data_IF_384963186929
#
_entry.id   IF_384963186929
#
_cell.length_a   1.000
_cell.length_b   1.000
_cell.length_c   1.000
_cell.angle_alpha   90.00
_cell.angle_beta   90.00
_cell.angle_gamma   90.00
#
_symmetry.space_group_name_H-M   'P 1'
#
loop_
_entity.id
_entity.type
_entity.pdbx_description
1 polymer ?
#
# COMPACT_ATOMS: atom_id res chain seq x y z
N UNK A 1 -0.02 -23.03 -17.69
CA UNK A 1 -1.19 -22.61 -17.07
C UNK A 1 -1.54 -22.65 -15.62
N UNK A 2 -0.83 -22.10 -14.68
CA UNK A 2 -0.42 -22.16 -13.07
C UNK A 2 -1.98 -21.38 -12.63
N UNK A 3 -3.16 -21.94 -11.65
CA UNK A 3 -4.35 -21.58 -11.82
C UNK A 3 -4.37 -20.18 -10.73
N UNK A 4 -5.47 -19.24 -11.11
CA UNK A 4 -6.04 -18.31 -10.28
C UNK A 4 -5.79 -18.21 -8.72
N UNK A 5 -5.31 -17.75 -8.28
CA UNK A 5 -5.70 -17.31 -6.63
C UNK A 5 -6.55 -15.76 -6.63
N UNK A 6 -7.67 -16.06 -7.29
CA UNK A 6 -9.06 -15.79 -6.82
C UNK A 6 -9.74 -16.83 -6.40
N UNK A 7 -10.13 -16.60 -4.58
CA UNK A 7 -11.03 -17.13 -4.24
C UNK A 7 -12.28 -17.57 -4.66
N UNK A 8 -12.22 -19.15 -5.55
CA UNK A 8 -13.33 -19.81 -6.16
C UNK A 8 -14.33 -19.61 -5.55
N UNK A 9 -15.46 -20.01 -6.24
CA UNK A 9 -16.87 -20.01 -5.67
C UNK A 9 -17.02 -20.86 -4.87
N UNK A 10 -16.75 -22.37 -4.86
CA UNK A 10 -16.46 -23.16 -3.88
C UNK A 10 -15.44 -22.53 -2.32
N UNK A 11 -14.23 -21.82 -2.42
CA UNK A 11 -13.32 -21.29 -1.37
C UNK A 11 -14.31 -20.31 -0.81
N UNK A 12 -15.25 -19.35 -1.40
CA UNK A 12 -16.41 -18.70 -0.72
C UNK A 12 -17.29 -18.72 -0.31
N UNK A 13 -18.07 -20.23 -0.62
CA UNK A 13 -19.03 -20.46 0.35
C UNK A 13 -18.50 -21.38 1.60
N UNK A 14 -17.16 -21.89 1.37
CA UNK A 14 -16.61 -22.53 2.65
C UNK A 14 -16.17 -21.49 3.53
N UNK A 15 -15.51 -20.20 3.00
CA UNK A 15 -15.47 -19.12 3.77
C UNK A 15 -16.89 -19.00 4.79
N UNK A 16 -18.26 -18.95 4.32
CA UNK A 16 -19.39 -17.85 4.45
C UNK A 16 -20.11 -19.81 5.11
N UNK A 17 -19.42 -20.32 5.01
CA UNK A 17 -20.14 -21.66 5.97
C UNK A 17 -19.72 -21.30 7.21
N UNK A 18 -18.19 -21.37 7.11
CA UNK A 18 -17.40 -21.35 8.34
C UNK A 18 -18.07 -20.03 9.47
N UNK A 19 -18.31 -19.15 8.74
CA UNK A 19 -18.67 -18.13 9.06
C UNK A 19 -20.29 -18.18 10.29
N UNK A 20 -21.18 -18.87 9.42
CA UNK A 20 -22.10 -19.22 10.19
C UNK A 20 -22.30 -20.50 11.14
N UNK A 21 -21.65 -21.50 10.72
CA UNK A 21 -21.20 -22.46 11.37
C UNK A 21 -20.50 -21.94 13.01
N UNK A 22 -19.70 -21.49 12.67
CA UNK A 22 -18.74 -20.46 14.20
C UNK A 22 -20.11 -19.40 14.80
N UNK A 23 -21.08 -19.24 14.89
CA UNK A 23 -21.74 -17.81 15.48
C UNK A 23 -21.05 -17.25 16.68
N UNK A 24 -20.92 -15.91 16.48
CA UNK A 24 -20.01 -14.84 17.05
C UNK A 24 -18.46 -14.83 16.85
N UNK A 25 -18.16 -15.61 15.66
CA UNK A 25 -16.68 -15.45 15.24
C UNK A 25 -16.69 -14.17 14.49
N UNK A 26 -15.68 -13.11 14.61
CA UNK A 26 -15.22 -11.82 14.41
C UNK A 26 -14.72 -12.11 12.97
N UNK A 27 -14.53 -10.86 12.17
CA UNK A 27 -14.46 -11.33 11.01
C UNK A 27 -12.92 -11.28 10.75
N UNK A 28 -12.32 -10.66 11.77
CA UNK A 28 -11.18 -10.87 11.70
C UNK A 28 -10.49 -12.40 11.84
N UNK A 29 -10.84 -12.78 12.48
CA UNK A 29 -10.68 -14.07 13.01
C UNK A 29 -11.34 -15.56 11.56
N UNK A 30 -11.96 -14.97 10.89
CA UNK A 30 -12.82 -15.70 9.70
C UNK A 30 -11.44 -15.24 8.38
N UNK A 31 -11.14 -14.12 8.43
CA UNK A 31 -10.04 -13.30 7.43
C UNK A 31 -8.70 -14.20 7.85
N UNK A 32 -8.26 -14.44 9.14
CA UNK A 32 -7.01 -14.92 9.51
C UNK A 32 -7.31 -16.44 9.37
N UNK A 33 -8.35 -17.19 9.43
CA UNK A 33 -8.65 -18.44 9.12
C UNK A 33 -8.26 -18.95 7.52
N UNK A 34 -9.50 -18.01 7.06
CA UNK A 34 -9.26 -18.21 5.68
C UNK A 34 -8.06 -17.97 4.56
N UNK A 35 -6.83 -16.98 5.18
CA UNK A 35 -6.04 -16.80 5.25
C UNK A 35 -5.04 -17.97 5.28
N UNK A 36 -4.88 -18.76 6.10
CA UNK A 36 -4.08 -19.83 6.92
C UNK A 36 -4.86 -21.24 5.89
N UNK A 37 -5.92 -21.24 5.67
CA UNK A 37 -6.74 -22.65 4.84
C UNK A 37 -6.71 -22.27 3.57
N UNK A 38 -6.53 -21.27 3.34
CA UNK A 38 -6.37 -21.28 1.38
C UNK A 38 -4.95 -20.46 1.33
N UNK A 39 -3.92 -19.97 2.05
CA UNK A 39 -2.95 -19.65 2.14
C UNK A 39 -2.63 -18.33 0.84
N UNK A 40 -3.82 -17.54 1.61
CA UNK A 40 -3.92 -16.49 0.52
C UNK A 40 -2.71 -15.33 0.33
N UNK A 41 -1.78 -15.64 0.57
CA UNK A 41 -0.82 -14.33 0.71
C UNK A 41 -0.19 -14.25 -0.71
N UNK A 42 0.35 -12.96 -0.58
CA UNK A 42 1.06 -12.54 -1.93
C UNK A 42 2.30 -13.25 -1.98
N UNK A 43 2.08 -14.45 -3.24
CA UNK A 43 3.07 -15.05 -3.73
C UNK A 43 3.62 -14.83 -5.26
N UNK A 44 4.32 -14.70 -5.67
CA UNK A 44 4.98 -15.03 -7.10
C UNK A 44 3.94 -14.72 -8.23
N UNK A 45 3.13 -15.68 -8.22
CA UNK A 45 2.26 -15.70 -9.24
C UNK A 45 1.44 -14.76 -9.06
N UNK A 46 1.04 -14.07 -8.25
CA UNK A 46 -0.24 -13.07 -7.67
C UNK A 46 0.82 -11.56 -8.23
N UNK A 47 2.02 -11.51 -7.74
CA UNK A 47 2.74 -10.56 -8.42
C UNK A 47 3.03 -10.39 -9.36
N UNK A 48 3.55 -11.91 -9.79
CA UNK A 48 3.62 -11.57 -11.39
C UNK A 48 2.45 -11.38 -12.39
N UNK A 49 0.98 -11.49 -12.04
CA UNK A 49 0.11 -11.47 -12.58
C UNK A 49 -0.39 -9.29 -12.43
N UNK A 50 -0.23 -8.76 -11.20
CA UNK A 50 -0.39 -7.60 -11.16
C UNK A 50 0.70 -7.23 -11.90
N UNK A 51 1.89 -7.31 -11.82
CA UNK A 51 2.75 -6.90 -12.42
C UNK A 51 2.74 -6.81 -14.09
N UNK A 52 2.25 -7.68 -14.59
CA UNK A 52 2.02 -8.01 -15.94
C UNK A 52 1.07 -7.05 -16.47
N UNK A 53 -0.02 -7.18 -15.90
CA UNK A 53 -1.38 -5.83 -16.18
C UNK A 53 -0.61 -4.64 -16.00
N UNK A 54 -0.16 -4.26 -15.34
CA UNK A 54 0.72 -3.03 -15.11
C UNK A 54 1.87 -2.42 -16.31
N UNK A 55 2.29 -3.40 -16.50
CA UNK A 55 3.38 -3.22 -17.62
C UNK A 55 2.59 -3.29 -19.04
N UNK A 56 1.50 -3.90 -19.16
CA UNK A 56 0.69 -3.68 -20.68
C UNK A 56 0.02 -2.44 -20.63
N UNK A 57 -0.81 -2.26 -19.06
CA UNK A 57 -1.87 -0.97 -18.92
C UNK A 57 -0.65 0.53 -19.00
N UNK A 58 0.60 0.59 -18.79
CA UNK A 58 1.81 1.66 -19.09
C UNK A 58 1.43 2.06 -20.41
N UNK A 59 0.79 3.13 -20.83
CA UNK A 59 1.03 4.15 -21.57
C UNK A 59 1.88 5.23 -21.56
N UNK A 60 3.49 4.46 -21.56
CA UNK A 60 4.19 5.45 -21.21
C UNK A 60 4.39 6.01 -22.61
N UNK A 61 4.51 7.18 -23.02
CA UNK A 61 3.91 7.74 -24.27
C UNK A 61 5.31 8.65 -25.21
N UNK A 62 6.95 7.07 -25.11
CA UNK A 62 7.75 7.30 -25.45
C UNK A 62 8.82 8.28 -25.13
N UNK A 63 8.18 9.05 -24.37
CA UNK A 63 8.97 10.16 -23.81
C UNK A 63 9.51 10.03 -22.06
N UNK A 64 9.08 9.03 -21.39
CA UNK A 64 9.34 8.73 -20.35
C UNK A 64 10.10 7.62 -20.05
N UNK A 65 10.89 7.75 -19.81
CA UNK A 65 11.80 6.08 -19.24
C UNK A 65 11.51 5.30 -17.48
N UNK A 66 10.73 4.18 -17.46
CA UNK A 66 10.14 4.11 -15.79
C UNK A 66 11.55 2.78 -15.74
N UNK A 67 11.25 2.77 -14.36
CA UNK A 67 12.07 1.77 -13.59
C UNK A 67 11.33 1.15 -12.19
N UNK A 68 11.11 0.20 -12.48
CA UNK A 68 10.46 -0.13 -11.36
C UNK A 68 11.78 -1.34 -10.23
N UNK A 69 11.74 -0.48 -9.27
CA UNK A 69 12.84 -1.19 -7.84
C UNK A 69 12.07 -1.95 -6.97
N UNK A 70 12.11 -3.24 -6.88
CA UNK A 70 11.87 -4.41 -5.95
C UNK A 70 12.88 -4.56 -4.65
N UNK A 71 12.54 -5.15 -3.83
CA UNK A 71 12.87 -5.64 -2.71
C UNK A 71 13.66 -6.83 -2.88
N UNK A 72 13.95 -7.62 -1.79
CA UNK A 72 14.30 -9.35 -2.27
C UNK A 72 13.37 -10.20 -1.68
N UNK A 73 12.32 -9.83 -1.13
CA UNK A 73 10.95 -10.93 -0.97
C UNK A 73 11.11 -11.57 -2.03
N UNK A 74 10.52 -12.96 -1.30
CA UNK A 74 10.74 -14.09 -1.95
C UNK A 74 9.64 -13.79 -2.91
N UNK A 75 8.74 -13.53 -2.96
CA UNK A 75 7.36 -12.96 -3.97
C UNK A 75 7.88 -12.62 -5.45
N UNK A 76 8.90 -11.64 -4.93
CA UNK A 76 9.55 -10.86 -6.05
C UNK A 76 10.82 -11.56 -6.70
N UNK A 77 10.84 -13.25 -6.74
CA UNK A 77 11.53 -13.85 -7.77
C UNK A 77 11.00 -14.03 -8.96
N UNK A 78 10.38 -13.32 -9.42
CA UNK A 78 9.90 -13.37 -10.66
C UNK A 78 10.73 -14.08 -12.04
N UNK A 79 11.63 -14.75 -12.02
CA UNK A 79 12.36 -15.10 -12.94
C UNK A 79 11.97 -15.90 -13.98
N UNK A 80 10.83 -16.50 -13.46
CA UNK A 80 10.06 -17.38 -14.42
C UNK A 80 9.21 -16.44 -15.88
N UNK A 81 8.92 -15.02 -15.28
CA UNK A 81 8.18 -14.06 -16.42
C UNK A 81 8.94 -12.69 -16.44
N UNK A 82 10.48 -12.42 -16.26
CA UNK A 82 11.14 -11.64 -16.65
C UNK A 82 10.95 -11.05 -18.36
N UNK A 83 11.16 -12.14 -19.00
CA UNK A 83 11.12 -11.97 -20.86
C UNK A 83 9.80 -11.40 -21.13
N UNK A 84 9.10 -11.86 -20.15
CA UNK A 84 7.51 -11.15 -20.69
C UNK A 84 7.19 -10.10 -20.18
N UNK A 85 7.92 -9.07 -19.26
CA UNK A 85 7.63 -7.72 -19.31
C UNK A 85 8.72 -6.69 -20.24
N UNK A 86 7.93 -6.10 -21.04
CA UNK A 86 8.60 -5.26 -22.47
C UNK A 86 8.54 -4.12 -22.19
N UNK A 87 7.58 -3.27 -20.75
CA UNK A 87 7.81 -1.59 -21.31
C UNK A 87 8.79 -1.20 -20.12
N UNK A 88 8.54 -1.90 -18.14
CA UNK A 88 8.99 -1.48 -17.29
C UNK A 88 10.02 -2.37 -16.90
N UNK A 89 11.31 -2.04 -17.21
CA UNK A 89 12.78 -2.56 -16.66
C UNK A 89 12.52 -3.05 -15.43
N UNK A 90 12.95 -3.94 -14.76
CA UNK A 90 12.87 -4.34 -13.03
C UNK A 90 14.08 -3.84 -13.02
N UNK A 91 14.84 -3.32 -11.51
CA UNK A 91 15.96 -3.62 -10.72
C UNK A 91 15.76 -4.15 -9.32
N UNK A 92 16.39 -5.47 -8.93
CA UNK A 92 16.33 -5.38 -7.31
C UNK A 92 17.37 -4.76 -6.39
N UNK A 93 17.12 -4.19 -5.52
CA UNK A 93 17.73 -3.67 -4.19
C UNK A 93 18.79 -4.95 -4.15
N UNK A 94 20.40 -4.26 -3.66
CA UNK A 94 21.17 -5.44 -3.11
C UNK A 94 20.57 -5.57 -1.89
N UNK A 95 21.01 -7.09 -1.50
CA UNK A 95 20.35 -7.43 -0.15
C UNK A 95 20.89 -6.64 1.18
N UNK A 96 20.05 -6.60 2.07
CA UNK A 96 20.45 -5.99 3.20
C UNK A 96 20.37 -4.54 3.70
N UNK A 97 20.38 -3.73 2.26
CA UNK A 97 20.76 -2.16 1.94
C UNK A 97 18.63 -1.54 2.00
N UNK A 98 17.77 -2.29 1.81
CA UNK A 98 16.73 -1.68 1.41
C UNK A 98 15.81 -0.87 2.58
N UNK A 99 16.57 -0.75 3.87
CA UNK A 99 16.41 -0.01 4.87
C UNK A 99 16.90 1.54 4.23
N UNK A 100 17.78 1.96 3.31
CA UNK A 100 18.74 2.72 3.43
C UNK A 100 17.85 3.51 2.13
N UNK A 101 17.99 2.62 1.13
CA UNK A 101 17.80 2.98 -0.56
C UNK A 101 16.31 2.97 -0.90
N UNK A 102 15.31 2.01 -0.10
CA UNK A 102 14.17 2.12 -0.73
C UNK A 102 13.31 3.30 -0.33
N UNK A 103 12.76 3.82 -1.02
CA UNK A 103 11.75 5.36 -0.79
C UNK A 103 10.83 4.69 0.15
N UNK A 104 10.01 3.82 0.06
CA UNK A 104 9.10 3.60 0.98
C UNK A 104 9.42 3.21 1.81
N UNK A 105 10.44 3.04 2.76
CA UNK A 105 11.23 2.48 4.19
C UNK A 105 11.40 4.56 4.34
N UNK A 106 11.83 5.40 3.28
CA UNK A 106 12.47 6.81 3.46
C UNK A 106 11.26 7.63 4.26
N UNK A 107 10.20 7.39 4.76
CA UNK A 107 9.55 7.67 4.90
C UNK A 107 7.98 7.71 4.23
N UNK A 108 7.66 7.32 3.20
CA UNK A 108 6.09 7.40 2.46
C UNK A 108 5.32 6.34 3.12
N UNK A 109 5.67 5.49 3.82
CA UNK A 109 4.72 4.35 4.57
C UNK A 109 4.62 5.22 6.26
N UNK A 110 5.40 5.37 6.58
CA UNK A 110 5.39 6.34 7.79
C UNK A 110 4.04 7.64 7.27
N UNK A 111 4.44 8.60 6.23
CA UNK A 111 3.28 9.81 5.97
C UNK A 111 2.12 9.01 5.90
N UNK A 112 1.54 7.84 5.03
CA UNK A 112 0.58 7.41 5.29
C UNK A 112 -0.08 6.86 6.07
N UNK A 113 0.74 5.69 6.57
CA UNK A 113 0.04 5.44 8.10
C UNK A 113 0.00 6.38 8.89
N UNK A 114 0.67 7.55 9.30
CA UNK A 114 0.07 8.59 10.52
C UNK A 114 -1.40 9.16 8.97
N UNK A 115 -1.57 9.50 7.97
CA UNK A 115 -3.11 9.30 7.11
C UNK A 115 -3.93 8.94 7.76
N UNK A 116 -3.92 7.83 7.42
CA UNK A 116 -4.65 6.23 7.86
C UNK A 116 -5.19 6.44 8.92
N UNK A 117 -4.37 6.61 10.02
CA UNK A 117 -4.49 6.27 11.27
C UNK A 117 -5.52 8.15 11.72
N UNK A 118 -5.02 8.93 11.03
CA UNK A 118 -6.01 10.67 11.54
C UNK A 118 -7.46 10.36 10.77
N UNK A 119 -7.43 9.44 9.58
CA UNK A 119 -9.05 9.21 9.24
C UNK A 119 -9.37 8.46 9.97
N UNK A 120 -8.93 7.09 9.84
CA UNK A 120 -9.47 6.02 11.43
C UNK A 120 -10.11 6.45 12.75
N UNK A 121 -8.72 7.41 13.67
CA UNK A 121 -9.75 8.02 14.50
C UNK A 121 -10.73 8.95 14.18
N UNK A 122 -10.85 10.06 13.04
CA UNK A 122 -11.86 10.79 13.19
C UNK A 122 -13.49 9.70 12.58
N UNK A 123 -13.41 9.06 11.83
CA UNK A 123 -14.13 8.07 11.68
C UNK A 123 -14.74 7.48 12.91
N UNK A 124 -13.98 6.82 14.05
CA UNK A 124 -14.34 6.23 14.75
C UNK A 124 -15.02 7.11 16.30
N UNK A 125 -14.23 8.59 16.24
CA UNK A 125 -15.10 9.23 17.01
C UNK A 125 -16.29 10.06 16.31
N UNK A 126 -16.49 9.99 14.94
CA UNK A 126 -17.94 10.02 14.90
C UNK A 126 -18.93 9.35 14.71
N UNK A 127 -18.68 7.91 14.74
CA UNK A 127 -19.04 6.91 15.18
C UNK A 127 -19.69 6.39 16.03
N UNK A 128 -18.89 6.97 17.73
CA UNK A 128 -19.00 6.84 18.54
C UNK A 128 -19.90 8.34 19.13
N UNK A 129 -20.14 9.64 18.72
CA UNK A 129 -20.95 10.80 18.56
C UNK A 129 -22.56 10.29 18.37
N UNK A 130 -22.88 9.64 17.25
CA UNK A 130 -23.68 8.52 16.96
C UNK A 130 -24.06 7.32 17.52
N UNK A 131 -23.82 6.85 18.41
CA UNK A 131 -23.96 5.72 19.41
C UNK A 131 -24.07 5.03 18.65
N UNK A 132 -22.90 4.43 18.02
CA UNK A 132 -23.16 3.21 16.88
C UNK A 132 -21.52 2.38 17.36
N UNK A 133 -21.28 1.42 17.21
CA UNK A 133 -20.00 0.70 17.48
C UNK A 133 -19.08 1.11 16.41
N UNK A 134 -18.10 1.31 17.20
CA UNK A 134 -17.26 1.94 16.43
C UNK A 134 -15.86 0.87 15.05
N UNK A 135 -16.96 -0.01 14.86
CA UNK A 135 -15.95 -1.02 13.91
C UNK A 135 -15.82 -0.58 12.48
N UNK A 136 -14.72 -1.15 11.45
CA UNK A 136 -14.67 -1.07 10.45
C UNK A 136 -15.00 -2.23 9.57
N UNK A 137 -15.57 -1.80 8.58
CA UNK A 137 -15.88 -3.01 7.20
C UNK A 137 -14.52 -2.37 6.57
N UNK A 138 -14.95 -3.30 5.41
CA UNK A 138 -13.93 -3.36 4.54
C UNK A 138 -14.08 -2.38 3.48
N UNK A 139 -15.00 -1.99 3.41
CA UNK A 139 -15.82 -0.36 2.60
C UNK A 139 -15.14 0.78 3.20
N UNK A 140 -15.33 0.74 4.49
CA UNK A 140 -14.81 1.96 5.21
C UNK A 140 -13.23 1.95 4.91
N UNK A 141 -12.78 0.42 5.03
CA UNK A 141 -10.88 0.50 5.31
C UNK A 141 -10.61 1.11 3.76
N UNK A 142 -11.20 0.99 2.57
CA UNK A 142 -11.06 1.43 1.77
C UNK A 142 -10.67 2.78 1.23
N UNK A 143 -12.29 3.39 1.98
CA UNK A 143 -12.10 4.90 1.99
C UNK A 143 -11.17 5.05 2.52
N UNK A 144 -10.92 4.72 3.61
CA UNK A 144 -9.77 5.47 4.63
C UNK A 144 -8.12 5.47 3.97
N UNK A 145 -8.13 4.07 3.20
CA UNK A 145 -6.80 3.77 2.42
C UNK A 145 -6.75 4.84 1.11
N UNK A 146 -8.08 4.98 0.66
CA UNK A 146 -7.89 6.36 -0.71
C UNK A 146 -7.87 7.78 0.15
N UNK A 147 -7.97 7.87 1.02
CA UNK A 147 -8.20 9.28 1.24
C UNK A 147 -6.33 9.67 1.92
N UNK A 148 -6.21 8.78 2.41
CA UNK A 148 -5.24 8.86 3.15
C UNK A 148 -3.29 8.65 2.00
N UNK A 149 -3.87 8.09 1.06
CA UNK A 149 -2.88 8.00 -0.35
C UNK A 149 -3.35 9.18 -1.29
N UNK A 150 -4.37 9.11 -1.52
CA UNK A 150 -5.04 10.00 -2.89
C UNK A 150 -4.80 11.84 -2.88
N UNK A 151 -5.00 11.80 -1.03
CA UNK A 151 -5.65 13.13 -0.99
C UNK A 151 -4.55 13.59 -0.16
N UNK A 152 -3.63 12.76 0.96
CA UNK A 152 -2.99 13.92 1.87
C UNK A 152 -1.63 12.88 1.94
N UNK A 153 -1.00 11.66 0.73
CA UNK A 153 -0.09 11.76 0.72
C UNK A 153 0.76 12.69 -0.61
N UNK A 154 1.29 13.51 -0.24
CA UNK A 154 1.38 14.88 -1.24
C UNK A 154 2.94 14.37 -1.97
N UNK A 155 2.41 14.99 -3.74
CA UNK A 155 4.05 14.63 -4.21
C UNK A 155 5.29 15.16 -3.57
N UNK A 156 5.19 16.31 -2.83
CA UNK A 156 6.67 16.79 -2.12
C UNK A 156 6.84 15.61 -1.12
N UNK A 157 5.90 14.78 -0.32
CA UNK A 157 6.70 14.20 0.46
C UNK A 157 6.88 12.90 -0.29
N UNK A 158 6.73 12.63 -1.52
CA UNK A 158 6.76 11.59 -1.80
C UNK A 158 8.23 11.57 -2.70
N UNK A 159 8.39 12.82 -3.25
CA UNK A 159 10.21 13.54 -4.09
C UNK A 159 11.16 13.26 -2.81
N UNK A 160 10.66 14.30 -1.31
CA UNK A 160 11.05 14.09 -0.28
C UNK A 160 11.96 12.48 0.10
N UNK A 161 11.30 11.44 -0.10
CA UNK A 161 11.35 10.74 0.50
C UNK A 161 12.39 9.79 -0.68
N UNK A 162 11.99 9.89 -1.95
CA UNK A 162 13.33 9.77 -3.16
C UNK A 162 14.20 10.17 -2.83
N UNK A 163 14.04 11.44 -2.24
CA UNK A 163 16.11 12.33 -1.60
C UNK A 163 16.65 11.72 -0.98
N UNK A 164 15.99 11.38 0.32
CA UNK A 164 16.61 10.19 1.10
C UNK A 164 16.81 8.80 0.96
N UNK A 165 16.47 8.61 0.35
CA UNK A 165 16.73 7.40 -0.16
C UNK A 165 18.28 7.33 -1.16
N UNK A 166 18.71 8.09 -1.35
CA UNK A 166 19.70 8.39 -2.47
C UNK A 166 19.86 7.82 -3.51
N UNK A 167 18.54 7.55 -4.03
CA UNK A 167 18.86 7.55 -5.55
C UNK A 167 18.80 8.71 -6.28
N UNK A 168 18.01 9.68 -5.66
CA UNK A 168 17.31 10.63 -6.75
C UNK A 168 18.29 11.90 -5.95
N UNK A 169 19.18 12.76 -6.78
CA UNK A 169 19.71 13.53 -6.62
C UNK A 169 19.05 14.99 -6.21
N UNK A 170 19.85 16.28 -5.87
CA UNK A 170 18.98 17.29 -5.81
C UNK A 170 18.76 17.98 -7.18
N UNK A 171 19.48 17.51 -8.29
CA UNK A 171 19.22 18.24 -9.39
C UNK A 171 18.21 17.55 -10.62
N UNK A 172 18.07 16.18 -9.91
CA UNK A 172 17.36 15.20 -10.93
C UNK A 172 15.40 15.67 -10.87
N UNK A 173 15.63 16.81 -9.84
CA UNK A 173 13.83 16.57 -9.50
C UNK A 173 14.20 17.95 -9.58
N UNK A 174 13.39 18.97 -10.39
CA UNK A 174 12.74 20.39 -10.40
C UNK A 174 12.50 20.91 -9.43
N UNK A 175 13.33 21.70 -9.32
CA UNK A 175 12.64 23.04 -8.02
C UNK A 175 11.12 22.91 -7.89
N UNK A 176 10.73 22.73 -6.60
CA UNK A 176 9.14 23.08 -6.10
C UNK A 176 8.75 24.26 -6.52
N UNK A 177 8.08 24.66 -7.49
CA UNK A 177 7.40 26.31 -7.20
C UNK A 177 6.41 26.30 -5.74
N UNK A 178 6.03 25.50 -5.15
CA UNK A 178 5.44 25.02 -4.23
C UNK A 178 6.00 24.66 -2.70
N UNK A 179 7.24 25.43 -2.54
CA UNK A 179 7.75 25.08 -0.88
C UNK A 179 6.56 25.60 -0.09
N UNK A 180 5.99 25.03 0.06
CA UNK A 180 4.87 24.85 1.29
C UNK A 180 5.55 24.45 2.35
N UNK A 181 5.96 25.36 2.83
CA UNK A 181 6.55 25.75 4.12
C UNK A 181 5.60 24.85 5.18
N UNK A 182 5.93 23.54 6.14
CA UNK A 182 5.16 23.33 6.98
C UNK A 182 4.35 23.82 7.43
N UNK A 183 2.62 23.13 7.25
CA UNK A 183 1.68 24.60 7.77
C UNK A 183 1.97 24.33 9.70
N UNK A 184 2.56 25.27 9.99
CA UNK A 184 2.52 25.19 12.06
C UNK A 184 1.64 24.62 12.43
N UNK A 185 0.49 24.57 12.01
CA UNK A 185 -0.75 24.73 12.86
C UNK A 185 -1.11 23.08 12.35
N UNK A 186 -0.24 22.18 12.29
CA UNK A 186 -0.38 20.64 12.78
C UNK A 186 0.47 19.90 13.63
N UNK A 187 1.47 21.04 14.21
CA UNK A 187 2.07 21.29 14.71
C UNK A 187 1.87 21.92 16.52
N UNK A 188 0.83 22.75 16.02
CA UNK A 188 0.23 23.68 17.31
C UNK A 188 -1.25 22.79 17.52
N UNK A 189 -1.92 21.78 16.76
CA UNK A 189 -2.90 21.50 17.28
C UNK A 189 -2.14 20.24 17.96
N UNK A 190 -1.08 19.52 17.78
CA UNK A 190 -0.66 18.63 18.77
C UNK A 190 -0.37 19.19 20.17
N UNK A 191 -0.03 20.04 20.43
CA UNK A 191 0.45 20.93 21.58
C UNK A 191 -1.01 21.41 22.17
N UNK A 192 -1.91 21.65 21.72
CA UNK A 192 -3.02 22.33 22.42
C UNK A 192 -3.77 20.64 22.80
N UNK A 193 -3.24 19.80 22.34
CA UNK A 193 -3.88 18.70 22.97
C UNK A 193 -3.56 17.76 24.07
N UNK A 194 -2.11 18.68 24.19
CA UNK A 194 -1.21 18.00 25.55
C UNK A 194 -1.39 19.06 26.74
N UNK A 195 -2.13 20.41 26.86
CA UNK A 195 -1.51 21.16 27.88
C UNK A 195 -3.27 21.40 28.53
#
# INVERSE_FOLDING_TARGET
MGPRVELNHAQRIEICKHHIEQTGISNKAVSVWASHKFNVKINEMTFSRILKKRDLGCNLAGKEKALLLLDNFAGHKIVSIQSEIRIIPLAFFPPNVTAIFQPLNSGNIRAFKAHYRKYLVADKLHQLDLNQDPEIDVYEAVHIVEGAWSKDVSSATIRKCWRHSKLVTAHDILPDLNEDTPSSDGIRELAVLLD
#
